data_IF_275022550216
#
_entry.id   IF_275022550216
#
_cell.length_a   1.000
_cell.length_b   1.000
_cell.length_c   1.000
_cell.angle_alpha   90.00
_cell.angle_beta   90.00
_cell.angle_gamma   90.00
#
_symmetry.space_group_name_H-M   'P 1'
#
loop_
_entity.id
_entity.type
_entity.pdbx_description
1 polymer ?
#
# COMPACT_ATOMS: atom_id res chain seq x y z
N UNK A 1 -4.75 4.17 -20.63
CA UNK A 1 -4.70 4.82 -19.28
C UNK A 1 -4.33 6.05 -18.86
N UNK A 2 -4.70 7.51 -18.22
CA UNK A 2 -4.00 8.20 -18.04
C UNK A 2 -2.68 7.67 -17.09
N UNK A 3 -1.44 8.48 -17.27
CA UNK A 3 -0.35 8.28 -16.28
C UNK A 3 -0.72 9.14 -15.12
N UNK A 4 -0.56 8.43 -14.22
CA UNK A 4 -0.49 8.96 -12.67
C UNK A 4 0.16 9.93 -12.54
N UNK A 5 0.15 11.05 -12.41
CA UNK A 5 0.54 12.35 -11.90
C UNK A 5 1.06 11.82 -10.27
N UNK A 6 2.11 12.35 -9.92
CA UNK A 6 2.79 12.57 -9.12
C UNK A 6 1.41 12.91 -7.76
N UNK A 7 0.91 13.94 -7.81
CA UNK A 7 0.06 14.15 -7.08
C UNK A 7 -0.85 13.15 -6.85
N UNK A 8 -1.51 12.46 -7.80
CA UNK A 8 -2.65 11.55 -7.31
C UNK A 8 -2.28 10.46 -6.61
N UNK A 9 -0.71 10.31 -6.17
CA UNK A 9 0.26 9.41 -5.55
C UNK A 9 0.55 10.29 -4.41
N UNK A 10 0.13 11.20 -4.44
CA UNK A 10 0.45 11.85 -2.76
C UNK A 10 1.53 12.25 -2.59
N UNK A 11 2.52 12.54 -4.26
CA UNK A 11 3.58 13.15 -3.92
C UNK A 11 3.81 14.52 -4.57
N UNK A 12 3.75 15.34 -3.72
CA UNK A 12 4.28 16.56 -3.35
C UNK A 12 4.99 17.48 -4.31
N UNK A 13 4.41 18.56 -5.26
CA UNK A 13 5.68 19.10 -5.32
C UNK A 13 6.19 19.60 -4.63
N UNK A 14 8.16 19.55 -4.25
CA UNK A 14 8.89 19.90 -3.76
C UNK A 14 8.47 21.78 -3.92
N UNK A 15 9.74 22.07 -2.48
CA UNK A 15 9.68 23.48 -2.89
C UNK A 15 11.07 23.53 -3.27
N UNK A 16 10.87 25.20 -4.46
CA UNK A 16 12.09 25.52 -5.28
C UNK A 16 13.40 24.91 -4.72
N UNK A 17 13.63 25.59 -3.28
CA UNK A 17 15.13 25.32 -2.56
C UNK A 17 15.39 24.10 -1.51
N UNK A 18 14.44 23.01 -2.05
CA UNK A 18 14.83 21.96 -1.13
C UNK A 18 15.40 20.88 -2.39
N UNK A 19 16.42 20.08 -1.43
CA UNK A 19 16.79 19.11 -2.10
C UNK A 19 16.24 18.48 -2.64
N UNK A 20 15.05 17.95 -2.37
CA UNK A 20 14.10 17.04 -2.92
C UNK A 20 13.44 17.29 -4.57
N UNK A 21 13.98 18.95 -4.74
CA UNK A 21 12.90 19.27 -6.44
C UNK A 21 14.91 18.95 -7.03
N UNK A 22 15.46 18.20 -6.60
CA UNK A 22 16.65 17.76 -7.68
C UNK A 22 16.65 16.49 -8.68
N UNK A 23 15.83 15.37 -8.13
CA UNK A 23 15.21 14.03 -8.37
C UNK A 23 13.99 14.36 -8.93
N UNK A 24 13.62 13.55 -10.16
CA UNK A 24 12.23 13.86 -10.89
C UNK A 24 11.34 13.02 -9.82
N UNK A 25 9.69 13.79 -9.88
CA UNK A 25 9.42 13.22 -8.95
C UNK A 25 8.90 11.53 -9.54
N UNK A 26 8.67 11.35 -10.25
CA UNK A 26 8.97 9.54 -10.64
C UNK A 26 9.76 9.85 -12.20
N UNK A 27 10.54 8.51 -12.18
CA UNK A 27 11.77 8.64 -13.27
C UNK A 27 11.10 7.80 -14.35
N UNK A 28 11.55 7.58 -15.38
CA UNK A 28 11.53 6.91 -16.75
C UNK A 28 11.20 5.47 -16.51
N UNK A 29 12.15 4.74 -15.16
CA UNK A 29 11.99 3.71 -14.82
C UNK A 29 10.75 3.33 -14.28
N UNK A 30 10.78 4.27 -12.92
CA UNK A 30 9.46 3.94 -12.05
C UNK A 30 8.21 3.51 -13.39
N UNK A 31 8.41 4.87 -14.49
CA UNK A 31 6.67 4.56 -15.42
C UNK A 31 6.98 3.42 -15.99
N UNK A 32 8.01 2.70 -16.43
CA UNK A 32 7.86 1.67 -17.16
C UNK A 32 7.65 0.84 -16.48
N UNK A 33 7.94 0.78 -15.07
CA UNK A 33 7.66 -0.74 -14.12
C UNK A 33 6.21 -0.60 -14.03
N UNK A 34 5.99 0.45 -13.43
CA UNK A 34 4.09 0.75 -13.49
C UNK A 34 3.55 0.19 -14.85
N UNK A 35 3.52 0.61 -16.22
CA UNK A 35 2.98 -0.04 -17.18
C UNK A 35 2.98 -1.21 -17.14
N UNK A 36 4.55 -2.21 -17.25
CA UNK A 36 4.83 -3.42 -17.14
C UNK A 36 3.88 -4.04 -15.83
N UNK A 37 3.68 -3.42 -14.47
CA UNK A 37 2.89 -4.15 -13.80
C UNK A 37 1.26 -4.06 -14.34
N UNK A 38 0.89 -3.02 -14.64
CA UNK A 38 -0.58 -2.85 -15.12
C UNK A 38 -1.10 -4.25 -16.28
N UNK A 39 0.10 -4.54 -17.37
CA UNK A 39 0.09 -5.08 -18.25
C UNK A 39 -0.03 -6.56 -17.90
N UNK A 40 0.92 -6.69 -17.02
CA UNK A 40 0.86 -8.18 -15.99
C UNK A 40 -0.28 -8.23 -15.42
N UNK A 41 -1.45 -7.22 -14.83
CA UNK A 41 -2.35 -7.40 -14.28
C UNK A 41 -3.49 -7.49 -15.17
N UNK A 42 -3.89 -6.89 -16.16
CA UNK A 42 -4.76 -7.14 -16.85
C UNK A 42 -4.43 -8.04 -17.92
N UNK A 43 -3.05 -8.86 -18.14
CA UNK A 43 -2.85 -10.54 -18.41
C UNK A 43 -3.36 -11.76 -17.74
N UNK A 44 -3.36 -11.42 -16.61
CA UNK A 44 -4.16 -11.80 -15.56
C UNK A 44 -5.25 -11.58 -15.20
N UNK A 45 -6.20 -10.75 -15.70
CA UNK A 45 -7.34 -10.30 -15.13
C UNK A 45 -7.53 -9.56 -14.11
N UNK A 46 -7.06 -8.80 -13.32
CA UNK A 46 -6.62 -8.72 -12.37
C UNK A 46 -7.12 -6.95 -12.07
N UNK A 47 -6.97 -6.41 -13.23
CA UNK A 47 -7.65 -4.97 -13.95
C UNK A 47 -9.19 -5.26 -13.80
N UNK A 48 -9.84 -5.87 -13.46
CA UNK A 48 -11.38 -6.27 -13.61
C UNK A 48 -11.68 -5.56 -12.13
N UNK A 49 -12.81 -4.54 -12.48
CA UNK A 49 -13.29 -4.04 -11.27
C UNK A 49 -14.38 -4.98 -10.02
N UNK A 50 -14.51 -5.87 -10.71
CA UNK A 50 -15.17 -6.77 -9.71
C UNK A 50 -13.68 -7.29 -9.05
N UNK A 51 -13.09 -8.39 -9.44
CA UNK A 51 -11.91 -8.90 -8.78
C UNK A 51 -11.41 -7.65 -7.88
N UNK A 52 -11.30 -6.32 -8.56
CA UNK A 52 -10.68 -5.68 -7.40
C UNK A 52 -11.49 -5.04 -5.98
N UNK A 53 -13.10 -4.90 -6.40
CA UNK A 53 -13.95 -5.30 -5.06
C UNK A 53 -13.64 -6.51 -4.14
N UNK A 54 -13.71 -7.95 -4.79
CA UNK A 54 -13.91 -8.80 -4.23
C UNK A 54 -12.44 -9.26 -3.26
N UNK A 55 -11.48 -8.43 -4.03
CA UNK A 55 -10.02 -8.54 -2.76
C UNK A 55 -10.06 -7.26 -1.59
N UNK A 56 -10.79 -6.30 -2.13
CA UNK A 56 -10.79 -5.36 -1.11
C UNK A 56 -11.43 -5.41 0.21
N UNK A 57 -13.09 -6.29 -0.10
CA UNK A 57 -13.78 -7.38 0.80
C UNK A 57 -12.52 -8.77 1.10
N UNK A 58 -12.25 -9.37 0.77
CA UNK A 58 -11.43 -9.90 1.44
C UNK A 58 -9.88 -9.66 2.02
N UNK A 59 -9.32 -8.72 1.26
CA UNK A 59 -8.64 -7.35 2.45
C UNK A 59 -9.26 -7.59 3.71
N UNK A 60 -10.41 -6.47 3.52
CA UNK A 60 -11.07 -6.26 4.76
C UNK A 60 -10.71 -7.19 5.96
N UNK A 61 -11.55 -8.51 5.62
CA UNK A 61 -11.93 -9.51 6.63
C UNK A 61 -10.44 -9.68 7.28
N UNK A 62 -9.17 -9.94 6.35
CA UNK A 62 -8.04 -10.46 7.14
C UNK A 62 -7.48 -8.63 7.83
N UNK A 63 -7.84 -7.80 8.06
CA UNK A 63 -7.72 -6.31 8.74
C UNK A 63 -8.58 -6.72 10.14
N UNK A 64 -9.50 -7.06 10.03
CA UNK A 64 -10.72 -7.15 10.94
C UNK A 64 -11.32 -8.33 11.85
N UNK A 65 -10.76 -9.25 11.38
CA UNK A 65 -11.24 -10.79 12.17
C UNK A 65 -10.22 -10.89 12.53
N UNK A 66 -10.43 -11.50 13.78
CA UNK A 66 -9.33 -12.46 14.18
C UNK A 66 -9.22 -14.23 13.59
N UNK A 67 -8.39 -14.93 14.03
CA UNK A 67 -8.71 -16.17 13.04
C UNK A 67 -9.66 -16.80 14.51
N UNK A 68 -10.02 -17.52 14.32
CA UNK A 68 -10.96 -18.39 15.13
C UNK A 68 -10.18 -19.72 15.41
N UNK A 69 -10.37 -19.98 16.81
CA UNK A 69 -9.83 -21.21 17.41
C UNK A 69 -10.42 -22.43 16.71
N UNK A 70 -9.92 -23.51 17.23
CA UNK A 70 -10.80 -25.16 16.48
C UNK A 70 -12.04 -25.14 17.19
N UNK A 71 -12.25 -24.72 18.33
CA UNK A 71 -14.05 -24.84 18.80
C UNK A 71 -14.58 -24.02 18.44
N UNK A 72 -14.18 -22.99 17.77
CA UNK A 72 -14.98 -21.46 16.99
C UNK A 72 -15.35 -22.25 15.69
N UNK A 73 -14.58 -22.97 14.97
CA UNK A 73 -14.60 -23.19 14.01
C UNK A 73 -15.70 -24.28 13.96
N UNK A 74 -15.30 -25.43 14.78
CA UNK A 74 -16.91 -26.54 14.64
C UNK A 74 -17.89 -25.41 15.34
N UNK A 75 -18.05 -24.27 16.36
CA UNK A 75 -19.16 -23.98 16.39
C UNK A 75 -19.75 -23.12 14.86
N UNK A 76 -18.53 -22.79 14.25
CA UNK A 76 -18.95 -22.08 12.88
C UNK A 76 -19.61 -23.07 11.59
N UNK A 77 -18.88 -24.41 11.71
CA UNK A 77 -19.34 -24.99 10.82
C UNK A 77 -20.92 -25.70 10.97
N UNK A 78 -21.11 -25.92 12.48
CA UNK A 78 -22.24 -26.44 12.84
C UNK A 78 -23.76 -25.78 12.67
N UNK A 79 -23.65 -24.05 12.91
CA UNK A 79 -24.09 -22.82 12.61
C UNK A 79 -24.65 -23.08 11.05
N UNK A 80 -23.99 -23.03 10.33
CA UNK A 80 -23.83 -23.02 8.68
C UNK A 80 -24.55 -23.85 8.40
N UNK A 81 -24.63 -25.30 9.13
CA UNK A 81 -24.99 -26.45 8.32
C UNK A 81 -26.63 -26.92 8.97
N UNK A 82 -26.78 -25.58 10.01
CA UNK A 82 -28.20 -25.38 10.28
C UNK A 82 -28.81 -24.24 9.79
N UNK A 83 -27.88 -23.69 8.66
CA UNK A 83 -28.34 -22.36 7.85
C UNK A 83 -28.81 -21.17 8.52
N UNK A 84 -28.00 -21.60 10.02
CA UNK A 84 -27.49 -20.44 11.14
C UNK A 84 -25.91 -19.56 10.32
N UNK A 85 -26.20 -17.98 10.85
CA UNK A 85 -25.08 -17.08 10.24
C UNK A 85 -24.22 -17.58 11.67
N UNK A 86 -22.72 -17.00 11.38
CA UNK A 86 -21.73 -17.57 13.10
C UNK A 86 -21.09 -15.72 12.65
N UNK A 87 -21.37 -14.99 14.04
CA UNK A 87 -20.79 -14.18 13.80
C UNK A 87 -19.31 -13.98 14.04
N UNK A 88 -18.79 -13.61 13.03
CA UNK A 88 -17.06 -13.67 13.32
C UNK A 88 -16.48 -13.12 14.00
N UNK A 89 -15.48 -13.12 15.29
CA UNK A 89 -15.28 -11.97 16.06
C UNK A 89 -14.05 -10.86 16.14
N UNK A 90 -14.46 -9.76 16.09
CA UNK A 90 -13.32 -8.46 15.05
C UNK A 90 -12.25 -8.46 16.47
N UNK A 91 -11.16 -7.85 16.09
CA UNK A 91 -10.08 -7.23 16.55
C UNK A 91 -10.06 -5.98 17.49
N UNK A 92 -11.70 -5.49 16.93
CA UNK A 92 -12.07 -4.14 17.80
C UNK A 92 -13.08 -3.23 16.89
N UNK A 93 -12.97 -2.16 17.13
CA UNK A 93 -13.41 -0.88 16.42
C UNK A 93 -12.57 -0.62 15.46
N UNK A 94 -13.39 0.09 14.42
CA UNK A 94 -12.41 0.34 12.70
C UNK A 94 -11.33 1.42 13.52
N UNK A 95 -11.54 2.03 14.48
CA UNK A 95 -10.10 3.19 14.92
C UNK A 95 -9.35 2.38 15.68
N UNK A 96 -9.68 1.57 16.77
CA UNK A 96 -8.64 0.77 17.03
C UNK A 96 -7.59 0.20 16.22
N UNK A 97 -8.40 -0.89 14.90
CA UNK A 97 -7.24 -1.68 13.92
C UNK A 97 -6.81 -0.48 13.67
N UNK A 98 -7.10 0.76 12.85
CA UNK A 98 -6.75 1.85 12.44
C UNK A 98 -5.20 1.93 12.91
N UNK A 99 -5.49 2.32 13.88
CA UNK A 99 -4.34 2.83 15.01
C UNK A 99 -3.23 1.66 15.68
N UNK A 100 -3.70 0.16 15.56
CA UNK A 100 -2.58 -0.87 15.39
C UNK A 100 -1.60 -0.81 14.36
N UNK A 101 -2.82 -0.73 12.79
CA UNK A 101 -1.83 -0.57 11.55
C UNK A 101 -1.16 0.58 11.41
N UNK A 102 -1.60 1.50 11.55
CA UNK A 102 -0.91 2.53 11.65
C UNK A 102 0.71 2.66 12.47
N UNK A 103 0.63 2.01 14.17
CA UNK A 103 2.08 1.72 14.73
C UNK A 103 2.85 0.55 14.03
N UNK A 104 2.30 -0.17 13.30
CA UNK A 104 2.62 -1.88 12.63
C UNK A 104 3.61 -1.11 11.67
N UNK A 105 2.99 -0.57 10.84
CA UNK A 105 3.34 0.44 9.50
C UNK A 105 4.48 1.26 10.39
N UNK A 106 4.65 2.17 11.44
CA UNK A 106 5.15 3.09 12.10
C UNK A 106 6.64 1.80 11.98
N UNK A 107 6.93 0.73 12.96
CA UNK A 107 7.78 -0.23 13.21
C UNK A 107 8.06 -0.68 11.64
N UNK A 108 7.24 -0.91 10.89
CA UNK A 108 7.99 -1.59 9.54
C UNK A 108 8.66 -0.63 9.15
N UNK A 109 8.12 0.61 8.72
CA UNK A 109 9.39 2.06 8.21
C UNK A 109 10.37 2.53 8.85
N UNK A 110 10.14 2.61 10.04
CA UNK A 110 11.62 3.10 11.05
C UNK A 110 12.04 1.86 10.72
N UNK A 111 12.33 0.81 10.62
CA UNK A 111 13.03 -0.19 10.26
C UNK A 111 13.56 -0.05 8.44
N UNK A 112 12.86 0.00 7.49
CA UNK A 112 13.32 0.44 6.23
C UNK A 112 14.76 1.66 6.25
N UNK A 113 13.75 2.54 7.36
CA UNK A 113 15.08 3.75 7.35
C UNK A 113 16.24 3.70 8.04
N UNK A 114 16.13 2.65 9.12
CA UNK A 114 17.29 2.45 9.31
C UNK A 114 18.51 1.93 8.64
N UNK A 115 17.46 0.77 7.73
CA UNK A 115 18.81 -0.10 7.24
C UNK A 115 18.93 0.89 5.47
N UNK A 116 18.51 2.61 5.60
CA UNK A 116 18.71 2.90 3.75
C UNK A 116 20.20 3.28 3.91
N UNK A 117 21.17 4.06 5.10
CA UNK A 117 22.55 3.96 5.27
C UNK A 117 22.86 2.56 4.56
N UNK A 118 23.00 1.57 5.03
CA UNK A 118 23.87 0.52 4.45
C UNK A 118 23.23 -0.56 3.46
N UNK A 119 22.37 0.23 2.22
CA UNK A 119 21.84 -0.05 1.15
C UNK A 119 22.51 0.31 0.37
N UNK A 120 23.13 -0.06 -0.74
CA UNK A 120 24.00 0.15 -1.74
C UNK A 120 22.67 1.33 -3.14
N UNK A 121 23.32 2.21 -3.91
CA UNK A 121 22.62 3.17 -4.70
C UNK A 121 21.61 2.27 -5.61
N UNK A 122 21.76 1.12 -6.15
CA UNK A 122 21.24 0.33 -7.25
C UNK A 122 20.00 0.04 -5.95
N UNK A 123 20.14 -0.29 -4.91
CA UNK A 123 19.30 -0.76 -4.13
C UNK A 123 18.12 0.29 -3.41
N UNK A 124 18.85 1.17 -3.45
CA UNK A 124 17.68 2.63 -3.11
C UNK A 124 16.82 2.59 -4.16
N UNK A 125 17.50 2.83 -5.10
CA UNK A 125 16.89 3.01 -6.54
C UNK A 125 15.34 2.00 -6.75
N UNK A 126 16.02 0.59 -6.34
CA UNK A 126 14.65 -0.28 -6.64
C UNK A 126 14.29 -0.32 -5.09
N UNK A 127 14.30 0.10 -4.23
CA UNK A 127 13.22 1.00 -2.77
C UNK A 127 12.38 1.47 -3.42
N UNK A 128 12.67 3.03 -3.86
CA UNK A 128 12.57 3.92 -4.31
C UNK A 128 11.07 3.44 -5.30
N UNK A 129 11.64 2.72 -6.49
CA UNK A 129 10.92 2.40 -7.92
C UNK A 129 9.87 1.76 -6.99
N UNK A 130 10.12 0.25 -6.05
CA UNK A 130 8.70 -0.57 -5.18
C UNK A 130 7.71 0.39 -3.96
N UNK A 131 8.25 1.26 -4.05
CA UNK A 131 7.55 2.85 -3.53
C UNK A 131 6.35 2.94 -4.12
N UNK A 132 6.56 3.54 -5.32
CA UNK A 132 6.43 4.40 -6.62
C UNK A 132 5.13 2.99 -6.78
N UNK A 133 5.73 1.85 -6.97
CA UNK A 133 4.45 0.82 -7.54
C UNK A 133 3.49 0.70 -6.38
N UNK A 134 3.53 0.50 -4.88
CA UNK A 134 3.11 0.72 -4.17
C UNK A 134 1.95 1.66 -3.76
N UNK A 135 2.41 2.65 -4.05
CA UNK A 135 1.99 3.90 -4.14
C UNK A 135 0.33 3.92 -5.08
N UNK A 136 1.07 3.32 -6.32
CA UNK A 136 0.18 3.08 -7.90
C UNK A 136 -0.89 2.17 -7.00
N UNK A 137 -0.34 0.63 -6.65
CA UNK A 137 -1.72 -0.30 -6.31
C UNK A 137 -2.68 0.71 -5.12
N UNK A 138 -1.93 1.56 -4.32
CA UNK A 138 -2.83 2.25 -3.25
C UNK A 138 -4.39 2.94 -3.65
N UNK A 139 -3.66 3.63 -4.97
CA UNK A 139 -4.07 4.48 -5.55
C UNK A 139 -5.61 3.69 -6.67
N UNK A 140 -4.79 2.53 -7.04
CA UNK A 140 -5.43 1.98 -8.14
C UNK A 140 -7.11 1.41 -6.99
N UNK A 141 -6.62 0.93 -5.51
CA UNK A 141 -7.30 0.23 -4.82
C UNK A 141 -8.60 1.59 -3.85
N UNK A 142 -8.31 2.80 -3.94
CA UNK A 142 -8.53 3.68 -3.80
C UNK A 142 -10.04 4.15 -4.35
N UNK A 143 -9.65 3.64 -6.30
CA UNK A 143 -10.54 4.13 -7.17
C UNK A 143 -11.27 3.12 -7.67
N UNK A 144 -11.10 1.66 -6.99
CA UNK A 144 -11.87 1.07 -7.59
C UNK A 144 -12.13 0.02 -6.37
N UNK A 145 -11.52 -0.47 -5.73
CA UNK A 145 -11.69 -1.36 -4.69
C UNK A 145 -12.78 -0.63 -3.77
N UNK A 146 -13.21 0.67 -3.28
CA UNK A 146 -13.86 1.17 -2.53
C UNK A 146 -15.16 0.80 -2.78
N UNK A 147 -15.81 0.03 -1.47
CA UNK A 147 -17.44 -0.44 -1.72
C UNK A 147 -17.12 -0.76 -0.04
N UNK A 148 -18.57 -0.66 0.30
CA UNK A 148 -18.86 -0.24 1.79
C UNK A 148 -18.93 -1.56 2.76
N UNK A 149 -18.53 -2.94 1.85
CA UNK A 149 -17.83 -3.60 2.75
C UNK A 149 -15.91 -4.35 2.47
N UNK A 150 -15.63 -2.92 1.77
CA UNK A 150 -13.95 -3.77 1.82
C UNK A 150 -13.06 -2.62 2.39
N UNK A 151 -12.02 -2.57 2.43
CA UNK A 151 -10.84 -2.18 2.54
C UNK A 151 -11.04 -0.62 3.26
N UNK A 152 -11.78 -0.03 4.68
CA UNK A 152 -11.91 1.76 4.53
C UNK A 152 -10.95 2.76 4.02
N UNK A 153 -11.54 3.72 3.29
CA UNK A 153 -10.39 4.55 2.63
C UNK A 153 -9.32 5.02 3.73
N UNK A 154 -9.89 5.10 5.46
CA UNK A 154 -9.03 5.77 6.05
C UNK A 154 -7.19 4.28 6.23
N UNK A 155 -7.75 3.41 6.03
CA UNK A 155 -6.57 2.29 5.97
C UNK A 155 -5.62 3.03 5.16
N UNK A 156 -6.18 2.98 3.37
CA UNK A 156 -5.61 3.04 2.55
C UNK A 156 -4.81 4.49 2.23
N UNK A 157 -5.59 5.70 3.01
CA UNK A 157 -5.17 7.00 2.91
C UNK A 157 -4.01 7.00 3.89
N UNK A 158 -3.70 6.27 4.85
CA UNK A 158 -2.57 6.14 6.03
C UNK A 158 -1.58 5.34 5.91
N UNK A 159 -2.05 4.25 4.73
CA UNK A 159 -0.67 3.39 4.30
C UNK A 159 0.09 4.25 3.11
N UNK A 160 -0.76 5.32 2.31
CA UNK A 160 -0.15 5.98 1.16
C UNK A 160 0.66 6.99 1.95
N UNK A 161 0.29 7.69 2.76
CA UNK A 161 1.04 8.99 3.52
C UNK A 161 2.16 8.22 4.35
N UNK A 162 2.55 7.50 4.74
CA UNK A 162 3.35 6.33 5.13
C UNK A 162 4.49 5.81 4.25
N UNK A 163 4.00 5.33 3.28
CA UNK A 163 4.87 5.08 2.18
C UNK A 163 5.14 6.48 1.41
N UNK A 164 4.50 7.35 0.88
CA UNK A 164 4.91 9.00 0.43
C UNK A 164 6.41 9.05 1.24
N UNK A 165 6.07 9.45 2.77
CA UNK A 165 7.50 9.55 3.87
C UNK A 165 8.41 9.03 3.46
N UNK A 166 8.47 7.46 3.33
CA UNK A 166 9.60 7.11 3.81
C UNK A 166 10.44 7.47 2.28
N UNK A 167 9.46 7.18 1.14
CA UNK A 167 10.31 7.30 -0.27
C UNK A 167 10.99 8.57 -0.21
N UNK A 168 10.16 9.43 0.59
CA UNK A 168 11.42 10.83 0.53
C UNK A 168 12.38 10.76 1.21
N UNK A 169 12.45 9.79 2.27
CA UNK A 169 13.75 9.77 2.72
C UNK A 169 15.09 8.97 1.99
N UNK A 170 13.82 7.75 1.27
CA UNK A 170 14.94 7.25 -0.08
C UNK A 170 15.51 8.19 -0.86
N UNK A 171 14.64 9.56 -1.32
CA UNK A 171 15.32 10.23 -2.30
C UNK A 171 16.21 11.35 -1.25
N UNK A 172 16.52 11.48 0.15
CA UNK A 172 17.03 12.11 0.45
C UNK A 172 18.63 11.24 0.46
N UNK A 173 18.36 10.11 0.89
CA UNK A 173 19.45 9.29 1.12
C UNK A 173 20.39 8.93 -0.22
N UNK A 174 19.62 8.90 -1.89
CA UNK A 174 20.29 8.90 -2.67
C UNK A 174 20.90 10.95 -3.21
N UNK A 175 20.06 11.28 -2.77
CA UNK A 175 20.96 12.72 -3.04
C UNK A 175 22.27 12.76 -2.34
N UNK A 176 21.97 12.46 -0.87
CA UNK A 176 23.48 12.89 0.16
C UNK A 176 24.98 11.71 -0.53
N UNK A 177 24.22 10.83 -1.55
CA UNK A 177 25.47 10.04 -2.23
C UNK A 177 25.62 11.06 -3.74
N UNK A 178 25.41 11.86 -4.15
CA UNK A 178 25.60 12.74 -5.24
C UNK A 178 25.07 12.17 -6.07
N UNK A 179 23.57 11.54 -6.47
CA UNK A 179 22.51 11.03 -7.42
C UNK A 179 22.11 11.99 -7.95
N UNK A 180 22.02 12.54 -8.64
CA UNK A 180 21.51 13.87 -9.58
C UNK A 180 20.29 13.66 -10.69
N UNK A 181 20.32 12.09 -11.07
CA UNK A 181 19.10 12.06 -12.29
C UNK A 181 19.22 10.16 -11.85
N UNK A 182 17.98 9.91 -12.43
CA UNK A 182 17.04 8.69 -12.18
C UNK A 182 16.26 8.13 -13.51
#
# INVERSE_FOLDING_TARGET
>A
MTPYTPADLGIETPVADSPLATLPAISDKERESIEEAFRLMNENGQLDQKFVKESSIASRDLLFNRPLSDAELEAKVEAELKGQSYPTPTYGTEQQILLQESQAADVFYDRVETDLPNMTVPQLIKVRENFTLSLVMIRFMIDYGNTPNGIPASFLIMAREKAVAIRQKVNLELIKRGVKSL
#
